data_IF_058693919638
#
_entry.id   IF_058693919638
#
_cell.length_a   1.000
_cell.length_b   1.000
_cell.length_c   1.000
_cell.angle_alpha   90.00
_cell.angle_beta   90.00
_cell.angle_gamma   90.00
#
_symmetry.space_group_name_H-M   'P 1'
#
loop_
_entity.id
_entity.type
_entity.pdbx_description
1 polymer ?
#
# COMPACT_ATOMS: atom_id res chain seq x y z
N UNK A 1 29.13 -39.73 40.50
CA UNK A 1 28.95 -38.16 39.98
C UNK A 1 28.13 -38.22 38.79
N UNK A 2 27.32 -37.16 38.77
CA UNK A 2 25.65 -37.32 37.86
C UNK A 2 26.50 -36.21 36.51
N UNK A 3 27.00 -36.04 35.50
CA UNK A 3 27.16 -35.13 34.72
C UNK A 3 25.90 -34.56 34.19
N UNK A 4 25.83 -33.48 34.20
CA UNK A 4 24.60 -32.59 34.09
C UNK A 4 24.83 -32.37 32.65
N UNK A 5 24.58 -32.38 31.55
CA UNK A 5 25.28 -31.53 30.21
C UNK A 5 24.43 -30.47 30.14
N UNK A 6 25.54 -29.86 30.36
CA UNK A 6 25.66 -28.31 30.02
C UNK A 6 24.65 -27.54 28.54
N UNK A 7 24.08 -27.55 27.98
CA UNK A 7 23.55 -27.50 26.74
C UNK A 7 23.86 -25.42 26.50
N UNK A 8 25.43 -25.39 26.10
CA UNK A 8 25.91 -24.22 25.90
C UNK A 8 25.29 -23.88 24.87
N UNK A 9 23.92 -22.70 24.34
CA UNK A 9 23.10 -22.85 23.62
C UNK A 9 24.07 -21.10 22.90
N UNK A 10 24.97 -21.74 21.92
CA UNK A 10 25.28 -20.39 20.90
C UNK A 10 24.42 -19.73 20.14
N UNK A 11 24.37 -18.54 20.34
CA UNK A 11 23.64 -17.23 20.05
C UNK A 11 24.26 -16.74 18.86
N UNK A 12 24.02 -16.87 18.02
CA UNK A 12 24.41 -16.09 16.57
C UNK A 12 23.75 -15.15 15.62
N UNK A 13 23.67 -13.96 15.62
CA UNK A 13 23.59 -12.98 14.80
C UNK A 13 23.83 -13.19 13.42
N UNK A 14 22.73 -13.74 11.97
CA UNK A 14 23.64 -13.78 10.87
C UNK A 14 22.72 -13.28 9.80
N UNK A 15 23.67 -12.40 8.48
CA UNK A 15 22.78 -11.36 7.84
C UNK A 15 22.04 -12.75 6.60
N UNK A 16 21.26 -12.36 5.59
CA UNK A 16 20.88 -13.43 4.90
C UNK A 16 22.27 -14.12 4.43
N UNK A 17 22.67 -13.76 3.37
CA UNK A 17 23.89 -14.04 2.88
C UNK A 17 24.68 -14.91 3.53
N UNK A 18 25.20 -15.02 4.59
CA UNK A 18 25.60 -15.04 5.42
C UNK A 18 25.00 -16.78 6.31
N UNK A 19 23.65 -16.41 6.17
CA UNK A 19 22.38 -18.22 6.57
C UNK A 19 22.73 -18.45 5.32
N UNK A 20 22.34 -18.24 4.17
CA UNK A 20 22.13 -19.03 2.68
C UNK A 20 23.51 -19.70 2.84
N UNK A 21 24.81 -18.84 3.05
CA UNK A 21 26.21 -19.68 2.88
C UNK A 21 26.08 -20.83 4.07
N UNK A 22 25.81 -20.42 5.28
CA UNK A 22 25.92 -21.52 5.84
C UNK A 22 24.49 -22.85 5.95
N UNK A 23 23.87 -22.49 5.24
CA UNK A 23 22.78 -23.07 4.78
C UNK A 23 23.18 -24.48 3.66
N UNK A 24 24.04 -23.70 2.79
CA UNK A 24 25.11 -24.46 1.86
C UNK A 24 25.86 -25.53 2.00
N UNK A 25 26.18 -25.24 3.37
CA UNK A 25 28.12 -25.41 3.53
C UNK A 25 27.17 -26.85 4.79
N UNK A 26 26.07 -26.42 5.47
CA UNK A 26 25.47 -27.97 6.11
C UNK A 26 24.66 -28.49 5.34
N UNK A 27 23.97 -28.40 4.09
CA UNK A 27 23.43 -29.33 3.46
C UNK A 27 24.92 -30.23 2.66
N UNK A 28 25.88 -29.64 1.86
CA UNK A 28 26.68 -29.99 1.30
C UNK A 28 27.56 -31.00 2.39
N UNK A 29 27.68 -30.79 3.36
CA UNK A 29 28.61 -31.59 5.07
C UNK A 29 27.54 -33.18 5.39
N UNK A 30 26.10 -32.86 4.91
CA UNK A 30 25.14 -33.71 4.95
C UNK A 30 25.09 -34.62 4.13
N UNK A 31 24.97 -34.35 3.02
CA UNK A 31 25.24 -35.32 1.23
C UNK A 31 26.84 -36.06 1.69
N UNK A 32 27.95 -35.60 2.32
CA UNK A 32 28.97 -36.11 2.27
C UNK A 32 28.79 -37.16 3.59
N UNK A 33 28.26 -37.29 4.56
CA UNK A 33 28.56 -37.62 5.41
C UNK A 33 27.16 -39.02 5.25
N UNK A 34 26.15 -38.80 4.21
CA UNK A 34 25.31 -39.72 3.68
C UNK A 34 26.16 -40.34 2.83
N UNK A 35 27.14 -40.16 1.55
CA UNK A 35 27.77 -40.53 0.91
C UNK A 35 28.96 -41.27 0.94
N UNK A 36 29.26 -41.59 2.42
CA UNK A 36 30.62 -42.06 3.30
C UNK A 36 30.70 -43.50 3.00
N UNK A 37 31.34 -44.46 2.48
CA UNK A 37 31.35 -45.97 1.86
C UNK A 37 31.51 -46.72 3.51
N UNK A 38 32.21 -46.13 4.71
CA UNK A 38 32.65 -46.64 6.01
C UNK A 38 31.66 -46.52 7.15
N UNK A 39 31.06 -47.71 7.08
CA UNK A 39 29.80 -48.08 8.56
C UNK A 39 30.05 -48.07 9.38
N UNK A 40 31.59 -48.27 9.77
CA UNK A 40 32.01 -48.01 10.85
C UNK A 40 31.79 -47.38 12.31
N UNK A 41 32.12 -45.99 11.72
CA UNK A 41 32.19 -44.40 12.39
C UNK A 41 31.57 -43.74 11.81
N UNK A 42 30.30 -43.94 11.66
CA UNK A 42 29.05 -42.77 11.23
C UNK A 42 28.36 -42.92 12.54
N UNK A 43 28.29 -41.28 13.26
CA UNK A 43 28.08 -41.44 14.52
C UNK A 43 26.55 -40.71 14.52
N UNK A 44 25.52 -41.72 14.68
CA UNK A 44 23.98 -41.68 14.25
C UNK A 44 23.47 -40.44 14.88
N UNK A 45 23.85 -39.94 15.35
CA UNK A 45 23.96 -38.34 16.51
C UNK A 45 23.82 -37.30 15.41
N UNK A 46 24.72 -37.75 15.17
CA UNK A 46 25.52 -36.56 13.49
C UNK A 46 24.54 -36.09 12.24
N UNK A 47 23.89 -37.41 12.00
CA UNK A 47 23.20 -37.40 10.92
C UNK A 47 21.52 -36.85 11.34
N UNK A 48 21.46 -37.12 12.58
CA UNK A 48 20.29 -36.32 13.33
C UNK A 48 20.16 -34.91 13.41
N UNK A 49 21.13 -34.55 13.87
CA UNK A 49 21.56 -33.12 14.69
C UNK A 49 21.69 -32.30 12.94
N UNK A 50 22.34 -33.11 11.84
CA UNK A 50 22.35 -32.37 10.86
C UNK A 50 21.40 -31.48 10.18
N UNK A 51 20.39 -32.79 10.25
CA UNK A 51 18.65 -32.84 9.89
C UNK A 51 17.78 -31.42 10.34
N UNK A 52 18.30 -31.17 11.99
CA UNK A 52 17.50 -30.79 12.79
C UNK A 52 18.31 -29.01 12.86
N UNK A 53 19.92 -28.57 12.31
CA UNK A 53 20.45 -27.70 11.67
C UNK A 53 19.81 -27.27 10.69
N UNK A 54 20.04 -27.95 9.51
CA UNK A 54 19.33 -27.63 8.54
C UNK A 54 18.00 -26.79 8.22
N UNK A 55 17.17 -27.96 9.00
CA UNK A 55 15.49 -26.83 9.47
C UNK A 55 15.41 -26.14 9.95
N UNK A 56 16.36 -25.90 10.91
CA UNK A 56 16.63 -24.27 11.57
C UNK A 56 16.88 -23.31 11.10
N UNK A 57 17.74 -23.51 10.26
CA UNK A 57 18.50 -22.53 9.48
C UNK A 57 17.56 -22.08 8.15
N UNK A 58 16.69 -23.25 7.44
CA UNK A 58 15.70 -22.99 6.22
C UNK A 58 14.52 -22.01 7.04
N UNK A 59 14.44 -22.26 8.09
CA UNK A 59 13.23 -21.87 8.94
C UNK A 59 13.79 -19.99 9.30
N UNK A 60 14.89 -20.12 9.59
CA UNK A 60 15.47 -18.69 9.86
C UNK A 60 15.69 -17.65 8.54
N UNK A 61 15.89 -18.56 7.39
CA UNK A 61 15.86 -17.62 6.36
C UNK A 61 14.65 -17.18 5.69
N UNK A 62 13.61 -18.29 5.99
CA UNK A 62 12.40 -18.03 5.37
C UNK A 62 11.62 -16.63 6.25
N UNK A 63 11.99 -16.69 7.44
CA UNK A 63 12.13 -15.33 8.46
C UNK A 63 12.55 -14.17 8.01
N UNK A 64 13.79 -14.41 7.69
CA UNK A 64 14.73 -13.10 7.57
C UNK A 64 14.14 -12.54 6.04
N UNK A 65 13.27 -13.55 4.87
CA UNK A 65 12.95 -13.20 3.58
C UNK A 65 11.88 -12.46 3.92
N UNK A 66 10.85 -12.78 4.35
CA UNK A 66 9.40 -12.61 4.94
C UNK A 66 9.65 -10.80 5.74
N UNK A 67 10.40 -11.04 6.68
CA UNK A 67 10.60 -9.85 7.24
C UNK A 67 11.40 -8.70 6.73
N UNK A 68 12.17 -9.04 5.23
CA UNK A 68 12.78 -7.94 4.38
C UNK A 68 11.46 -7.56 3.35
N UNK A 69 10.67 -8.63 2.90
CA UNK A 69 9.65 -8.52 2.30
C UNK A 69 8.31 -7.72 2.58
N UNK A 70 7.98 -7.89 3.80
CA UNK A 70 7.25 -6.95 4.59
C UNK A 70 7.72 -5.51 5.15
N UNK A 71 9.03 -5.26 5.58
CA UNK A 71 9.42 -4.52 5.86
C UNK A 71 9.69 -3.25 4.32
N UNK A 72 10.23 -4.11 3.61
CA UNK A 72 9.68 -3.37 1.92
C UNK A 72 8.39 -2.93 1.52
N UNK A 73 7.76 -3.62 1.83
CA UNK A 73 6.31 -3.90 1.32
C UNK A 73 5.42 -2.51 2.03
N UNK A 74 5.71 -2.30 3.71
CA UNK A 74 5.74 -0.98 4.38
C UNK A 74 6.06 0.48 3.73
N UNK A 75 7.47 0.46 3.46
CA UNK A 75 8.14 1.50 2.73
C UNK A 75 7.93 2.03 1.60
N UNK A 76 7.01 0.63 0.42
CA UNK A 76 6.61 1.10 -0.68
C UNK A 76 5.13 1.39 -0.60
N UNK A 77 4.31 1.02 0.48
CA UNK A 77 2.64 1.32 0.64
C UNK A 77 2.64 2.88 0.58
N UNK A 78 3.50 4.18 1.20
CA UNK A 78 2.83 5.24 1.18
C UNK A 78 2.92 5.32 -0.67
N UNK A 79 3.93 5.35 -1.33
CA UNK A 79 4.14 5.75 -2.51
C UNK A 79 3.76 5.25 -3.66
N UNK A 80 3.05 3.54 -3.36
CA UNK A 80 2.11 3.40 -3.96
C UNK A 80 0.70 3.89 -3.67
N UNK A 81 0.36 4.41 -2.51
CA UNK A 81 -0.81 4.84 -2.42
C UNK A 81 -1.09 6.25 -3.08
N UNK A 82 0.28 7.31 -3.18
CA UNK A 82 0.68 8.75 -3.63
C UNK A 82 0.47 8.05 -4.93
N UNK A 83 0.65 7.71 -5.47
CA UNK A 83 0.99 7.15 -7.11
C UNK A 83 -0.54 6.85 -7.39
N UNK A 84 -1.06 6.26 -6.69
CA UNK A 84 -3.33 5.90 -6.79
C UNK A 84 -3.79 7.20 -6.63
N UNK A 85 -3.39 7.97 -5.97
CA UNK A 85 -4.18 9.00 -5.59
C UNK A 85 -3.56 9.99 -6.34
N UNK A 86 -2.54 10.46 -6.88
CA UNK A 86 -1.72 10.85 -8.28
C UNK A 86 -3.06 10.71 -9.55
N UNK A 87 -3.05 9.35 -9.81
CA UNK A 87 -3.40 8.67 -10.86
C UNK A 87 -4.89 9.32 -10.64
N UNK A 88 -5.54 9.40 -9.70
CA UNK A 88 -7.06 10.13 -9.97
C UNK A 88 -6.94 11.53 -9.40
N UNK A 89 -5.80 11.81 -9.47
CA UNK A 89 -6.28 13.39 -9.56
C UNK A 89 -5.77 14.30 -10.36
N UNK A 90 -6.52 15.12 -10.77
CA UNK A 90 -6.25 16.35 -11.70
C UNK A 90 -5.86 17.56 -11.53
N UNK A 91 -5.03 18.49 -11.80
CA UNK A 91 -5.05 19.97 -11.28
C UNK A 91 -5.09 21.03 -12.15
N UNK A 92 -5.56 21.91 -12.80
CA UNK A 92 -5.51 23.09 -13.41
C UNK A 92 -5.80 24.02 -13.07
N UNK A 93 -5.51 25.32 -13.27
CA UNK A 93 -6.18 26.29 -13.01
C UNK A 93 -6.89 27.37 -14.37
N UNK A 94 -7.95 27.82 -14.24
CA UNK A 94 -9.11 28.52 -14.92
C UNK A 94 -9.28 29.65 -14.78
N UNK A 95 -9.35 30.56 -15.52
CA UNK A 95 -9.94 32.43 -15.19
C UNK A 95 -9.43 32.61 -13.47
N UNK A 96 -7.83 32.42 -13.05
CA UNK A 96 -7.56 32.40 -11.72
C UNK A 96 -8.27 31.34 -10.82
N UNK A 97 -8.99 30.58 -11.12
CA UNK A 97 -9.26 29.46 -9.89
C UNK A 97 -8.77 28.44 -10.44
N UNK A 98 -8.28 27.76 -8.67
CA UNK A 98 -7.41 26.62 -8.58
C UNK A 98 -8.87 25.65 -8.92
N UNK A 99 -8.64 24.60 -10.04
CA UNK A 99 -9.60 23.33 -10.58
C UNK A 99 -8.87 22.41 -10.21
N UNK A 100 -9.37 21.57 -9.29
CA UNK A 100 -9.04 19.81 -9.07
C UNK A 100 -10.05 18.99 -9.14
N UNK A 101 -10.06 17.48 -9.98
CA UNK A 101 -10.60 16.81 -9.77
C UNK A 101 -10.25 15.32 -9.39
N UNK A 102 -11.18 14.68 -8.98
CA UNK A 102 -11.08 13.43 -7.88
C UNK A 102 -12.23 12.49 -8.82
N UNK A 103 -11.34 11.15 -9.35
CA UNK A 103 -11.96 9.72 -9.39
C UNK A 103 -12.68 9.30 -8.28
N UNK A 104 -13.67 8.72 -8.60
CA UNK A 104 -14.38 8.01 -7.36
C UNK A 104 -16.23 7.65 -7.73
N UNK A 105 -16.75 7.53 -6.58
CA UNK A 105 -18.46 7.12 -6.35
C UNK A 105 -18.88 8.10 -5.69
N UNK A 106 -19.96 9.07 -6.23
CA UNK A 106 -20.55 10.45 -5.59
C UNK A 106 -21.61 9.71 -5.55
N UNK A 107 -22.06 10.71 -4.23
CA UNK A 107 -24.11 10.44 -3.89
C UNK A 107 -24.52 11.98 -3.97
N UNK A 108 -25.35 12.06 -4.29
CA UNK A 108 -25.89 13.93 -4.33
C UNK A 108 -26.72 13.60 -2.58
N UNK A 109 -26.46 13.86 -1.56
CA UNK A 109 -26.32 14.47 -0.25
C UNK A 109 -27.31 16.03 0.12
N UNK A 110 -27.40 16.85 -1.06
CA UNK A 110 -28.57 18.03 -1.05
C UNK A 110 -29.90 17.04 -1.10
N UNK A 111 -30.62 18.57 -0.05
CA UNK A 111 -32.49 18.29 -0.02
C UNK A 111 -32.92 19.07 -0.80
N UNK A 112 -32.29 19.91 -1.72
CA UNK A 112 -32.39 21.24 -2.28
C UNK A 112 -32.35 20.68 -3.76
N UNK A 113 -34.00 20.25 -4.68
CA UNK A 113 -33.50 19.29 -6.03
C UNK A 113 -32.80 20.52 -7.00
N UNK A 114 -32.48 22.13 -6.45
CA UNK A 114 -31.61 22.96 -7.47
C UNK A 114 -30.57 23.01 -7.40
N UNK A 115 -30.01 22.40 -5.97
CA UNK A 115 -28.59 22.24 -5.37
C UNK A 115 -28.04 20.63 -5.84
N UNK A 116 -26.68 20.49 -6.22
CA UNK A 116 -26.05 19.54 -6.38
C UNK A 116 -25.03 19.64 -4.58
N UNK A 117 -25.10 18.61 -4.14
CA UNK A 117 -23.61 18.40 -2.91
C UNK A 117 -23.77 17.17 -2.91
N UNK A 118 -22.42 17.31 -3.42
CA UNK A 118 -21.84 15.63 -3.90
C UNK A 118 -20.68 15.01 -3.00
N UNK A 119 -21.31 14.24 -1.92
CA UNK A 119 -20.27 13.06 -1.10
C UNK A 119 -19.38 11.93 -2.20
N UNK A 120 -18.10 11.71 -1.28
CA UNK A 120 -17.46 10.42 -1.67
C UNK A 120 -18.16 9.44 -0.77
N UNK A 121 -18.76 8.48 -1.56
CA UNK A 121 -19.02 7.08 -1.46
C UNK A 121 -17.80 5.96 -0.80
N UNK A 122 -16.94 6.61 -0.88
CA UNK A 122 -15.69 5.63 0.14
C UNK A 122 -15.85 6.21 1.53
N UNK A 123 -16.13 7.28 2.07
CA UNK A 123 -15.52 8.00 3.11
C UNK A 123 -16.76 7.43 3.93
N UNK A 124 -16.32 6.64 5.37
CA UNK A 124 -17.81 5.63 5.97
C UNK A 124 -18.81 6.67 6.59
N UNK A 125 -18.58 8.04 6.91
CA UNK A 125 -19.35 8.59 7.21
C UNK A 125 -20.91 8.96 6.17
N UNK A 126 -20.69 8.60 5.10
CA UNK A 126 -21.34 9.11 3.70
C UNK A 126 -22.47 7.84 3.64
N UNK A 127 -23.84 7.94 3.65
CA UNK A 127 -24.55 7.54 3.43
C UNK A 127 -25.95 8.36 1.83
N UNK A 128 -26.02 7.24 1.03
CA UNK A 128 -26.76 7.83 -0.10
C UNK A 128 -27.91 8.30 0.31
N UNK A 129 -28.79 9.60 0.16
CA UNK A 129 -29.63 9.53 0.31
C UNK A 129 -31.28 8.34 -0.50
N UNK A 130 -32.04 8.18 -0.09
CA UNK A 130 -33.12 7.24 -1.29
C UNK A 130 -33.40 7.66 -2.54
N UNK A 131 -33.73 8.88 -2.68
CA UNK A 131 -33.70 9.50 -3.73
C UNK A 131 -32.86 10.66 -4.45
N UNK A 132 -31.15 10.15 -3.76
CA UNK A 132 -30.16 11.03 -3.85
C UNK A 132 -29.71 10.01 -5.15
N UNK A 133 -29.03 11.34 -6.15
CA UNK A 133 -28.40 11.03 -7.77
C UNK A 133 -27.13 10.25 -6.76
N UNK A 134 -26.54 9.02 -7.84
CA UNK A 134 -25.56 8.32 -7.29
C UNK A 134 -25.13 8.16 -8.76
N UNK A 135 -23.65 8.41 -9.08
CA UNK A 135 -22.87 8.78 -9.84
C UNK A 135 -21.51 7.44 -9.37
N UNK A 136 -21.41 6.02 -10.41
CA UNK A 136 -19.81 5.66 -10.12
C UNK A 136 -19.23 5.93 -11.08
N UNK A 137 -17.84 5.98 -10.72
CA UNK A 137 -16.95 5.92 -11.74
C UNK A 137 -16.60 7.43 -12.60
N UNK A 138 -16.88 8.41 -11.25
CA UNK A 138 -16.91 9.63 -12.55
C UNK A 138 -16.17 10.34 -11.60
N UNK A 139 -15.76 11.94 -12.32
CA UNK A 139 -14.51 12.57 -11.84
C UNK A 139 -15.14 14.32 -11.28
N UNK A 140 -15.29 13.81 -10.16
CA UNK A 140 -15.96 15.37 -8.68
C UNK A 140 -14.44 16.02 -9.12
N UNK A 141 -15.22 17.37 -9.67
CA UNK A 141 -14.76 19.14 -10.07
C UNK A 141 -14.60 19.36 -8.80
N UNK A 142 -13.37 20.23 -7.94
CA UNK A 142 -13.69 21.49 -7.43
C UNK A 142 -12.88 22.54 -7.64
N UNK A 143 -13.68 23.65 -7.19
CA UNK A 143 -13.50 24.71 -7.68
C UNK A 143 -13.02 25.49 -6.37
N UNK A 144 -12.24 25.97 -6.32
CA UNK A 144 -11.58 27.39 -5.48
C UNK A 144 -11.07 28.82 -5.81
N UNK A 145 -11.29 29.64 -5.08
CA UNK A 145 -11.09 30.67 -5.37
C UNK A 145 -10.32 31.36 -4.10
N UNK A 146 -9.46 32.00 -4.46
CA UNK A 146 -8.34 32.21 -3.46
C UNK A 146 -7.05 32.02 -3.02
N UNK A 147 -6.07 32.23 -2.19
CA UNK A 147 -5.22 31.71 -1.62
C UNK A 147 -5.41 30.98 -0.17
N UNK A 148 -4.70 29.48 -0.20
CA UNK A 148 -5.37 28.97 0.89
C UNK A 148 -4.60 29.55 2.09
N UNK A 149 -3.94 30.95 2.71
CA UNK A 149 -2.91 31.65 3.47
C UNK A 149 -4.25 32.99 3.91
N UNK A 150 -4.97 32.78 2.69
CA UNK A 150 -6.05 34.25 3.45
C UNK A 150 -7.18 33.49 3.55
N UNK A 151 -8.30 34.01 4.57
CA UNK A 151 -9.36 33.06 5.18
C UNK A 151 -10.70 33.56 3.75
N UNK A 152 -10.60 33.82 2.55
CA UNK A 152 -11.32 33.68 1.71
C UNK A 152 -11.07 33.05 0.35
N UNK A 153 -10.72 31.36 1.22
CA UNK A 153 -11.13 30.47 0.13
C UNK A 153 -12.43 29.82 0.41
N UNK A 154 -13.07 30.33 -1.06
CA UNK A 154 -14.64 30.06 -1.43
C UNK A 154 -14.40 28.89 -2.50
N UNK A 155 -14.85 28.21 -2.13
CA UNK A 155 -15.00 26.63 -2.46
C UNK A 155 -16.64 26.41 -2.95
N UNK A 156 -16.44 26.61 -4.55
CA UNK A 156 -17.74 26.25 -5.42
C UNK A 156 -17.97 25.13 -5.36
N UNK A 157 -19.58 24.70 -5.54
CA UNK A 157 -19.94 23.49 -5.52
C UNK A 157 -20.01 23.05 -6.94
N UNK A 158 -19.02 22.19 -7.23
CA UNK A 158 -18.92 21.34 -8.66
C UNK A 158 -19.84 20.75 -8.92
N UNK A 159 -20.07 20.09 -10.07
CA UNK A 159 -20.21 19.09 -10.75
C UNK A 159 -19.36 17.43 -10.91
N UNK A 160 -20.29 16.52 -11.59
CA UNK A 160 -19.35 15.74 -12.02
C UNK A 160 -18.97 15.55 -13.55
N UNK A 161 -17.94 15.26 -13.98
CA UNK A 161 -17.43 15.00 -15.54
C UNK A 161 -17.35 13.18 -15.40
N UNK A 162 -16.99 12.69 -16.88
CA UNK A 162 -17.69 11.50 -16.99
C UNK A 162 -15.53 10.99 -17.48
N UNK A 163 -14.63 12.16 -17.50
CA UNK A 163 -13.45 11.74 -17.81
C UNK A 163 -12.45 12.67 -17.53
N UNK A 164 -11.40 12.91 -17.18
CA UNK A 164 -10.11 13.25 -16.94
C UNK A 164 -10.25 14.43 -18.33
N UNK A 165 -10.68 14.50 -18.87
CA UNK A 165 -10.32 15.71 -20.40
C UNK A 165 -10.45 16.79 -19.84
N UNK A 166 -9.62 17.71 -20.23
CA UNK A 166 -9.04 18.98 -19.96
C UNK A 166 -10.44 19.57 -20.58
N UNK A 167 -10.82 19.79 -21.86
CA UNK A 167 -11.80 20.19 -22.35
C UNK A 167 -13.34 20.04 -21.45
N UNK A 168 -13.59 18.92 -21.13
CA UNK A 168 -14.58 18.78 -20.64
C UNK A 168 -14.89 19.50 -19.17
N UNK A 169 -13.82 19.16 -18.62
CA UNK A 169 -13.43 19.67 -17.21
C UNK A 169 -13.52 21.37 -17.40
N UNK A 170 -12.50 22.16 -18.19
CA UNK A 170 -13.03 23.30 -18.48
C UNK A 170 -14.38 23.91 -18.98
N UNK A 171 -14.45 23.46 -19.60
CA UNK A 171 -16.52 23.96 -19.90
C UNK A 171 -16.99 23.64 -18.79
N UNK A 172 -17.12 22.84 -18.06
CA UNK A 172 -17.94 22.68 -16.15
C UNK A 172 -17.42 23.44 -15.49
N UNK A 173 -15.92 23.89 -15.49
CA UNK A 173 -15.67 25.09 -14.68
C UNK A 173 -16.03 26.14 -14.72
N UNK A 174 -15.80 26.71 -16.24
CA UNK A 174 -16.39 28.21 -16.92
C UNK A 174 -17.83 28.36 -16.24
N UNK A 175 -18.60 27.31 -16.47
CA UNK A 175 -20.11 27.32 -16.09
C UNK A 175 -20.20 27.22 -14.71
N UNK A 176 -19.61 26.85 -13.70
CA UNK A 176 -20.17 26.92 -12.47
C UNK A 176 -19.32 28.37 -11.99
N UNK A 177 -18.38 28.73 -12.02
CA UNK A 177 -17.42 30.05 -12.09
C UNK A 177 -18.63 31.03 -12.57
N UNK A 178 -19.54 30.96 -13.95
CA UNK A 178 -19.99 31.88 -14.62
C UNK A 178 -21.18 32.08 -13.04
N UNK A 179 -22.37 30.98 -13.20
CA UNK A 179 -23.31 30.65 -12.20
C UNK A 179 -23.39 31.30 -10.60
N UNK A 180 -21.78 31.43 -10.57
CA UNK A 180 -21.86 32.01 -8.76
C UNK A 180 -21.44 33.53 -9.17
N UNK A 181 -21.17 34.03 -10.26
CA UNK A 181 -20.77 35.48 -10.58
C UNK A 181 -22.02 36.50 -10.70
N UNK A 182 -23.28 35.37 -11.07
CA UNK A 182 -24.65 36.14 -11.51
C UNK A 182 -25.36 36.26 -9.74
#
# INVERSE_FOLDING_TARGET
MKTHAMASGLRITLSKTELQALLKVAQYGADRIAAAPCSYIRPKRQEVVAVDVIQGLERGLASVQWKKAEAKARREAPKREAERSAAREHHTRIDGYAVWGMLGDWTDISDDPDRRRWADMFHPDTSPREQGEIRHNVWRIFISKGNAALDDLVVLSGDCTMTADRDEIEQLARRIIANYQD
#
